data_IF_367334605441
#
_entry.id   IF_367334605441
#
_cell.length_a   1.000
_cell.length_b   1.000
_cell.length_c   1.000
_cell.angle_alpha   90.00
_cell.angle_beta   90.00
_cell.angle_gamma   90.00
#
_symmetry.space_group_name_H-M   'P 1'
#
loop_
_entity.id
_entity.type
_entity.pdbx_description
1 polymer ?
#
# COMPACT_ATOMS: atom_id res chain seq x y z
N UNK A 1 -2.97 -14.50 31.58
CA UNK A 1 -2.75 -13.43 30.96
C UNK A 1 -2.02 -13.76 29.82
N UNK A 2 -2.59 -14.19 28.52
CA UNK A 2 -2.47 -14.01 27.28
C UNK A 2 -1.99 -12.94 26.94
N UNK A 3 -0.37 -13.06 25.90
CA UNK A 3 0.31 -11.59 25.98
C UNK A 3 0.33 -11.19 24.54
N UNK A 4 -0.49 -10.65 24.53
CA UNK A 4 -0.67 -9.79 22.78
C UNK A 4 -0.95 -8.21 22.65
N UNK A 5 -0.44 -8.02 21.99
CA UNK A 5 -0.52 -6.12 21.59
C UNK A 5 -1.33 -5.50 21.31
N UNK A 6 -1.90 -4.53 21.88
CA UNK A 6 -3.55 -3.65 21.94
C UNK A 6 -3.85 -3.78 20.47
N UNK A 7 -3.13 -3.97 19.24
CA UNK A 7 -3.44 -4.40 18.10
C UNK A 7 -3.82 -6.01 17.86
N UNK A 8 -3.12 -6.93 18.36
CA UNK A 8 -3.68 -8.37 18.27
C UNK A 8 -5.36 -8.75 18.65
N UNK A 9 -5.04 -7.60 20.11
CA UNK A 9 -6.51 -7.62 21.04
C UNK A 9 -7.79 -7.25 20.38
N UNK A 10 -7.21 -6.38 19.58
CA UNK A 10 -8.60 -5.73 18.34
C UNK A 10 -8.85 -6.64 17.48
N UNK A 11 -7.88 -7.64 17.02
CA UNK A 11 -8.12 -8.96 15.81
C UNK A 11 -9.17 -9.65 16.92
N UNK A 12 -8.25 -10.40 17.78
CA UNK A 12 -9.10 -11.61 18.51
C UNK A 12 -10.44 -10.65 19.07
N UNK A 13 -10.93 -9.69 19.30
CA UNK A 13 -12.07 -9.17 19.29
C UNK A 13 -12.77 -9.68 18.63
N UNK A 14 -12.51 -8.85 17.18
CA UNK A 14 -13.45 -8.98 16.44
C UNK A 14 -13.80 -10.53 15.86
N UNK A 15 -12.87 -11.14 15.95
CA UNK A 15 -13.08 -12.68 15.23
C UNK A 15 -14.03 -13.41 16.70
N UNK A 16 -13.96 -13.13 17.62
CA UNK A 16 -14.66 -13.40 18.65
C UNK A 16 -16.08 -13.24 18.78
N UNK A 17 -16.26 -11.53 18.41
CA UNK A 17 -17.73 -11.03 18.64
C UNK A 17 -18.68 -11.35 17.12
N UNK A 18 -17.32 -11.41 15.99
CA UNK A 18 -18.31 -11.91 13.97
C UNK A 18 -18.67 -13.62 14.56
N UNK A 19 -17.99 -14.41 15.36
CA UNK A 19 -18.13 -15.73 15.42
C UNK A 19 -19.26 -16.09 16.40
N UNK A 20 -19.34 -15.38 17.42
CA UNK A 20 -20.70 -15.11 18.29
C UNK A 20 -21.96 -15.01 17.32
N UNK A 21 -21.73 -13.90 16.14
CA UNK A 21 -23.16 -13.05 15.68
C UNK A 21 -23.22 -14.00 14.35
N UNK A 22 -22.40 -14.69 13.86
CA UNK A 22 -22.60 -15.10 13.09
C UNK A 22 -22.79 -16.57 12.44
N UNK A 23 -22.17 -17.26 13.62
CA UNK A 23 -22.07 -18.80 13.61
C UNK A 23 -20.85 -19.43 13.23
N UNK A 24 -20.03 -18.66 12.68
CA UNK A 24 -18.90 -19.08 11.86
C UNK A 24 -17.88 -17.92 11.53
N UNK A 25 -17.06 -18.43 11.68
CA UNK A 25 -15.44 -17.44 11.88
C UNK A 25 -15.04 -16.26 10.50
N UNK A 26 -15.16 -15.38 10.55
CA UNK A 26 -15.27 -14.42 9.59
C UNK A 26 -14.11 -14.65 8.63
N UNK A 27 -14.16 -14.56 7.57
CA UNK A 27 -13.43 -14.48 6.24
C UNK A 27 -12.12 -13.56 6.14
N UNK A 28 -10.93 -13.20 5.85
CA UNK A 28 -9.72 -13.12 5.63
C UNK A 28 -10.41 -11.37 5.27
N UNK A 29 -10.98 -11.17 3.90
CA UNK A 29 -11.90 -9.82 3.46
C UNK A 29 -12.74 -8.96 4.40
N UNK A 30 -13.55 -10.22 5.55
CA UNK A 30 -14.24 -9.49 6.52
C UNK A 30 -13.48 -8.68 7.36
N UNK A 31 -12.49 -9.75 7.80
CA UNK A 31 -11.42 -8.93 9.17
C UNK A 31 -10.45 -7.59 8.23
N UNK A 32 -10.03 -7.71 7.01
CA UNK A 32 -9.90 -6.51 6.16
C UNK A 32 -10.87 -5.31 6.27
N UNK A 33 -12.11 -5.73 5.59
CA UNK A 33 -13.05 -4.32 6.11
C UNK A 33 -13.28 -3.75 7.19
N UNK A 34 -13.15 -4.79 8.26
CA UNK A 34 -13.38 -4.34 9.62
C UNK A 34 -12.21 -3.06 10.13
N UNK A 35 -10.93 -4.09 10.22
CA UNK A 35 -9.57 -3.16 10.74
C UNK A 35 -8.85 -2.44 9.80
N UNK A 36 -9.38 -1.98 8.46
CA UNK A 36 -9.53 -1.26 7.28
C UNK A 36 -7.98 -1.07 6.80
N UNK A 37 -7.68 -2.82 6.55
CA UNK A 37 -6.26 -3.17 6.13
C UNK A 37 -6.35 -3.95 4.81
N UNK A 38 -5.26 -3.72 4.45
CA UNK A 38 -5.35 -4.88 3.01
C UNK A 38 -5.51 -6.19 3.38
N UNK A 39 -5.90 -7.18 2.47
CA UNK A 39 -6.15 -8.71 2.79
C UNK A 39 -4.97 -8.70 3.03
N UNK A 40 -3.56 -8.83 2.80
CA UNK A 40 -1.99 -9.31 2.85
C UNK A 40 -1.84 -9.07 4.36
N UNK A 41 -2.22 -8.12 4.97
CA UNK A 41 -2.23 -7.57 6.11
C UNK A 41 -2.85 -8.30 7.22
N UNK A 42 -3.83 -8.41 6.81
CA UNK A 42 -4.92 -9.76 8.01
C UNK A 42 -3.84 -10.95 7.96
N UNK A 43 -3.82 -11.66 6.44
CA UNK A 43 -2.88 -12.76 6.69
C UNK A 43 -2.09 -12.88 7.25
N UNK A 44 -0.80 -12.06 7.34
CA UNK A 44 -0.14 -11.36 8.30
C UNK A 44 -0.10 -11.80 9.52
N UNK A 45 -1.13 -10.76 10.02
CA UNK A 45 -1.25 -10.82 11.60
C UNK A 45 -1.90 -11.97 11.88
N UNK A 46 -3.05 -13.32 10.89
CA UNK A 46 -3.30 -14.14 11.17
C UNK A 46 -2.46 -15.25 11.47
N UNK A 47 -1.11 -15.40 10.34
CA UNK A 47 -0.19 -15.70 10.89
C UNK A 47 0.86 -15.58 12.25
N UNK A 48 0.63 -14.10 12.73
CA UNK A 48 1.48 -14.05 13.83
C UNK A 48 0.56 -14.91 15.20
N UNK A 49 -1.12 -14.39 14.92
CA UNK A 49 -1.48 -15.04 15.98
C UNK A 49 -1.75 -16.17 15.97
N UNK A 50 -1.37 -17.12 14.94
CA UNK A 50 -0.69 -18.68 15.11
C UNK A 50 -0.03 -18.93 15.79
N UNK A 51 1.21 -18.12 15.21
CA UNK A 51 2.93 -18.34 15.79
C UNK A 51 2.48 -18.01 17.11
N UNK A 52 1.85 -17.06 18.00
CA UNK A 52 1.88 -16.74 19.14
C UNK A 52 0.55 -17.66 19.64
N UNK A 53 0.20 -19.11 19.43
CA UNK A 53 -0.67 -19.71 20.21
C UNK A 53 -2.09 -18.91 20.37
N UNK A 54 -2.60 -17.70 19.94
CA UNK A 54 -3.93 -17.14 20.36
C UNK A 54 -4.65 -17.64 19.51
N UNK A 55 -4.20 -18.14 18.76
CA UNK A 55 -5.62 -18.65 17.63
C UNK A 55 -4.96 -19.77 16.68
N UNK A 56 -6.13 -20.82 16.03
CA UNK A 56 -5.87 -21.97 15.59
C UNK A 56 -6.71 -21.91 14.31
N UNK A 57 -6.02 -22.25 13.09
CA UNK A 57 -6.50 -22.74 11.99
C UNK A 57 -5.96 -24.08 11.16
N UNK A 58 -6.95 -24.59 10.88
CA UNK A 58 -6.89 -25.66 9.67
C UNK A 58 -6.53 -24.93 8.14
N UNK A 59 -4.98 -25.47 7.85
CA UNK A 59 -4.55 -25.04 6.23
C UNK A 59 -5.88 -25.95 5.43
N UNK A 60 -6.00 -24.86 4.24
CA UNK A 60 -6.47 -25.74 3.34
C UNK A 60 -8.53 -25.34 3.63
N UNK A 61 -8.69 -25.00 4.70
CA UNK A 61 -10.18 -24.93 5.22
C UNK A 61 -10.70 -23.29 5.52
N UNK A 62 -11.57 -23.03 4.17
CA UNK A 62 -12.23 -21.70 4.16
C UNK A 62 -12.90 -21.59 6.03
N UNK A 63 -13.06 -20.34 6.28
CA UNK A 63 -13.53 -20.30 8.01
C UNK A 63 -13.10 -21.26 8.95
N UNK A 64 -11.87 -21.17 9.25
CA UNK A 64 -11.54 -22.45 10.19
C UNK A 64 -11.16 -21.67 11.05
N UNK A 65 -11.16 -20.51 11.52
CA UNK A 65 -10.24 -19.84 12.67
C UNK A 65 -10.93 -20.07 14.00
N UNK A 66 -10.32 -20.04 14.98
CA UNK A 66 -10.71 -20.31 16.40
C UNK A 66 -9.81 -19.69 16.72
N UNK A 67 -10.54 -18.96 18.37
CA UNK A 67 -9.72 -18.02 19.17
C UNK A 67 -9.31 -19.11 20.24
N UNK A 68 -8.17 -18.87 21.18
CA UNK A 68 -7.63 -19.98 21.85
C UNK A 68 -7.50 -18.98 22.89
N UNK A 69 -7.82 -18.05 23.17
CA UNK A 69 -7.94 -17.02 24.54
C UNK A 69 -9.18 -16.60 24.96
N UNK A 70 -8.78 -17.11 26.68
CA UNK A 70 -10.07 -16.75 27.44
C UNK A 70 -11.23 -16.02 27.08
N UNK A 71 -12.57 -16.02 26.66
CA UNK A 71 -13.56 -14.96 26.81
C UNK A 71 -12.86 -13.86 27.41
N UNK A 72 -12.58 -13.79 28.85
CA UNK A 72 -12.42 -12.77 29.74
C UNK A 72 -11.15 -12.06 29.72
N UNK A 73 -10.51 -12.57 28.87
CA UNK A 73 -8.97 -11.49 28.49
C UNK A 73 -9.42 -10.91 27.18
N UNK A 74 -10.33 -11.74 26.64
CA UNK A 74 -10.61 -10.33 25.41
C UNK A 74 -11.00 -9.31 25.50
N UNK A 75 -10.39 -8.47 24.80
CA UNK A 75 -11.05 -6.80 24.76
C UNK A 75 -12.63 -6.90 24.10
N UNK A 76 -13.67 -6.10 24.96
CA UNK A 76 -14.63 -5.82 24.00
C UNK A 76 -14.52 -5.42 22.63
N UNK A 77 -15.10 -6.13 21.49
CA UNK A 77 -14.72 -5.08 20.15
C UNK A 77 -15.73 -4.01 19.69
N UNK A 78 -16.70 -3.60 20.50
CA UNK A 78 -16.97 -2.53 20.67
C UNK A 78 -18.12 -2.43 21.96
N UNK A 79 -17.57 -1.22 22.30
CA UNK A 79 -18.59 -0.86 23.34
C UNK A 79 -20.06 0.43 23.22
N UNK A 80 -20.78 0.10 22.25
CA UNK A 80 -21.97 0.52 21.25
C UNK A 80 -23.02 -0.14 21.85
N UNK A 81 -23.44 0.87 22.91
CA UNK A 81 -25.12 0.45 23.33
C UNK A 81 -26.22 0.09 22.11
N UNK A 82 -27.08 -0.73 21.88
CA UNK A 82 -28.02 -0.52 21.10
C UNK A 82 -28.99 0.65 20.91
N UNK A 83 -28.68 1.57 19.98
CA UNK A 83 -29.68 2.78 19.86
C UNK A 83 -30.57 2.05 18.64
N UNK A 84 -31.97 2.67 19.27
CA UNK A 84 -33.11 1.85 18.16
C UNK A 84 -33.28 2.82 16.95
N UNK A 85 -33.37 1.99 15.47
CA UNK A 85 -33.79 2.20 14.40
C UNK A 85 -34.31 3.77 14.43
N UNK A 86 -33.85 4.28 13.29
CA UNK A 86 -34.54 5.64 12.41
C UNK A 86 -34.07 6.71 12.10
N UNK A 87 -33.35 6.27 11.06
CA UNK A 87 -33.06 7.34 9.51
C UNK A 87 -32.78 6.50 8.72
N UNK A 88 -32.99 6.96 6.90
CA UNK A 88 -32.84 6.44 5.51
C UNK A 88 -31.85 6.21 5.39
N UNK A 89 -30.46 5.02 5.22
CA UNK A 89 -29.79 4.96 4.66
C UNK A 89 -29.48 6.39 3.81
N UNK A 90 -28.73 7.09 3.75
CA UNK A 90 -28.08 7.74 2.63
C UNK A 90 -26.70 7.05 2.39
N UNK A 91 -26.69 6.75 0.73
CA UNK A 91 -26.33 5.77 0.15
C UNK A 91 -24.88 6.46 0.14
N UNK A 92 -24.27 6.17 0.73
CA UNK A 92 -22.50 6.42 0.28
C UNK A 92 -22.13 6.26 -0.98
N UNK A 93 -21.40 7.44 -1.73
CA UNK A 93 -21.45 7.04 -3.00
C UNK A 93 -20.49 5.03 -3.43
N UNK A 94 -21.25 4.95 -3.60
CA UNK A 94 -20.20 3.49 -4.56
C UNK A 94 -18.49 4.12 -4.83
N UNK A 95 -17.73 3.53 -4.35
CA UNK A 95 -16.38 4.09 -4.46
C UNK A 95 -16.03 4.22 -6.19
N UNK A 96 -15.91 5.51 -6.17
CA UNK A 96 -16.24 5.57 -7.93
C UNK A 96 -14.49 5.12 -8.37
N UNK A 97 -15.29 3.92 -8.83
CA UNK A 97 -13.66 3.96 -10.38
C UNK A 97 -14.03 4.95 -11.24
N UNK A 98 -12.50 5.65 -11.00
CA UNK A 98 -11.73 6.37 -11.45
C UNK A 98 -12.45 7.20 -12.69
N UNK A 99 -13.81 8.08 -13.21
CA UNK A 99 -14.31 8.08 -14.30
C UNK A 99 -13.56 8.28 -15.19
N UNK A 100 -13.44 7.95 -16.57
CA UNK A 100 -12.45 8.74 -17.23
C UNK A 100 -12.57 10.05 -17.37
N UNK A 101 -11.71 10.84 -16.46
CA UNK A 101 -11.47 12.38 -17.07
C UNK A 101 -11.01 12.65 -18.46
N UNK A 102 -12.06 13.58 -18.56
CA UNK A 102 -12.67 14.07 -19.83
C UNK A 102 -12.55 15.15 -20.84
N UNK A 103 -10.63 15.60 -19.73
CA UNK A 103 -9.86 15.77 -20.65
C UNK A 103 -8.20 15.59 -21.03
N UNK A 104 -7.76 15.88 -22.32
CA UNK A 104 -6.37 14.99 -22.95
C UNK A 104 -5.45 15.50 -21.42
N UNK A 105 -5.56 14.64 -20.49
CA UNK A 105 -4.07 14.52 -19.75
C UNK A 105 -2.75 14.13 -20.57
N UNK A 106 -1.87 14.38 -19.94
CA UNK A 106 -0.54 14.10 -20.45
C UNK A 106 -0.23 12.45 -19.56
N UNK A 107 0.18 11.79 -20.74
CA UNK A 107 0.63 10.70 -20.52
C UNK A 107 1.98 10.56 -20.05
N UNK A 108 2.62 9.86 -19.25
CA UNK A 108 3.94 9.94 -18.78
C UNK A 108 4.25 8.52 -19.00
N UNK A 109 5.44 7.80 -19.97
CA UNK A 109 6.01 7.19 -19.71
C UNK A 109 7.20 6.90 -19.16
N UNK A 110 7.57 6.01 -17.58
CA UNK A 110 8.41 6.13 -16.56
C UNK A 110 9.80 5.24 -16.73
N UNK A 111 10.40 5.08 -16.68
CA UNK A 111 11.14 3.90 -16.23
C UNK A 111 11.88 3.81 -15.21
N UNK A 112 11.52 2.89 -14.26
CA UNK A 112 11.83 3.17 -13.05
C UNK A 112 12.86 1.55 -12.68
N UNK A 113 13.75 1.61 -12.21
CA UNK A 113 15.10 1.12 -11.85
C UNK A 113 14.78 1.03 -10.69
N UNK A 114 15.75 -0.05 -10.16
CA UNK A 114 15.86 -0.38 -8.68
C UNK A 114 17.66 0.06 -8.71
N UNK A 115 17.89 1.16 -7.81
CA UNK A 115 18.83 1.81 -7.73
C UNK A 115 20.08 1.14 -6.90
N UNK A 116 19.13 0.53 -5.82
CA UNK A 116 19.48 0.48 -4.35
C UNK A 116 18.87 -0.69 -3.50
N UNK A 117 18.89 -0.79 -2.47
CA UNK A 117 18.58 -1.48 -1.27
C UNK A 117 19.23 -2.88 -1.13
N UNK A 118 18.29 -3.73 -0.15
CA UNK A 118 18.75 -5.16 0.87
C UNK A 118 18.37 -6.42 -0.38
N UNK A 119 19.00 -6.13 -1.65
CA UNK A 119 19.02 -7.06 -2.69
C UNK A 119 19.96 -8.30 -2.03
N UNK A 120 19.36 -9.30 -2.12
CA UNK A 120 20.38 -10.62 -1.66
C UNK A 120 21.10 -11.00 -2.97
N UNK A 121 22.35 -11.90 -2.74
CA UNK A 121 23.19 -12.35 -3.88
C UNK A 121 22.66 -12.58 -5.14
N UNK A 122 21.23 -13.30 -5.02
CA UNK A 122 20.64 -13.65 -6.49
C UNK A 122 20.26 -12.27 -7.25
N UNK A 123 20.23 -11.47 -7.21
CA UNK A 123 19.85 -10.45 -7.57
C UNK A 123 20.85 -9.12 -7.65
N UNK A 124 21.82 -9.45 -6.75
CA UNK A 124 23.26 -8.79 -6.84
C UNK A 124 23.55 -8.62 -8.60
N UNK A 125 24.31 -7.47 -8.85
CA UNK A 125 24.37 -6.82 -10.18
C UNK A 125 22.89 -7.43 -11.73
N UNK A 126 22.30 -7.56 -11.21
CA UNK A 126 20.97 -8.00 -12.36
C UNK A 126 20.37 -6.37 -12.11
N UNK A 127 19.98 -5.75 -13.56
CA UNK A 127 19.24 -5.08 -13.84
C UNK A 127 17.64 -5.42 -13.79
N UNK A 128 16.72 -4.82 -12.53
CA UNK A 128 15.57 -5.28 -12.20
C UNK A 128 14.53 -3.52 -12.52
N UNK A 129 13.49 -3.74 -13.84
CA UNK A 129 13.80 -2.26 -14.22
C UNK A 129 11.70 -2.35 -14.68
N UNK A 130 10.98 -1.39 -14.03
CA UNK A 130 9.38 -1.58 -15.07
C UNK A 130 9.40 -0.04 -15.55
N UNK A 131 8.73 -0.61 -16.77
CA UNK A 131 8.17 0.86 -17.16
C UNK A 131 6.39 0.84 -16.98
N UNK A 132 6.42 2.08 -16.50
CA UNK A 132 5.12 2.67 -15.98
C UNK A 132 4.57 3.60 -16.81
N UNK A 133 3.07 3.48 -17.33
CA UNK A 133 2.20 4.40 -17.99
C UNK A 133 1.34 5.04 -16.89
N UNK A 134 1.49 6.33 -17.21
CA UNK A 134 0.30 7.15 -15.54
C UNK A 134 -0.12 8.30 -16.31
N UNK A 135 -1.18 8.44 -15.76
CA UNK A 135 -1.75 10.11 -16.59
C UNK A 135 -1.16 11.31 -15.16
N UNK A 136 -0.72 12.19 -16.17
CA UNK A 136 -0.86 13.71 -15.12
C UNK A 136 -1.63 14.44 -14.54
N UNK A 137 -2.56 13.66 -14.55
CA UNK A 137 -3.68 14.13 -13.84
C UNK A 137 -4.32 13.41 -12.26
N UNK A 138 -3.00 12.03 -12.25
CA UNK A 138 -2.66 11.40 -11.02
C UNK A 138 -1.25 11.58 -10.33
N UNK A 139 -1.81 11.41 -8.99
CA UNK A 139 -0.62 11.73 -7.64
C UNK A 139 0.50 10.96 -7.81
N UNK A 140 1.44 11.23 -6.85
CA UNK A 140 2.75 10.38 -6.69
C UNK A 140 1.77 9.40 -5.70
N UNK A 141 1.19 9.40 -5.01
CA UNK A 141 0.38 8.17 -4.01
C UNK A 141 0.20 7.36 -5.23
N UNK A 142 -0.51 7.68 -6.14
CA UNK A 142 -1.16 6.57 -7.46
C UNK A 142 0.46 6.34 -7.90
N UNK A 143 1.23 6.84 -8.26
CA UNK A 143 2.80 6.52 -8.50
C UNK A 143 3.40 5.52 -7.92
N UNK A 144 3.19 6.07 -6.45
CA UNK A 144 3.79 4.81 -5.22
C UNK A 144 2.94 3.27 -5.50
N UNK A 145 1.97 3.66 -5.61
CA UNK A 145 0.96 2.43 -5.37
C UNK A 145 1.46 1.81 -6.97
N UNK A 146 1.34 1.95 -7.85
CA UNK A 146 1.53 1.40 -9.29
C UNK A 146 3.01 0.99 -8.90
N UNK A 147 4.38 1.65 -8.64
CA UNK A 147 5.66 0.95 -7.96
C UNK A 147 5.83 0.10 -7.69
N UNK A 148 4.91 -0.01 -6.10
CA UNK A 148 4.84 -0.90 -5.20
C UNK A 148 4.29 -2.28 -5.78
N UNK A 149 3.34 -2.20 -6.53
CA UNK A 149 2.54 -3.45 -7.38
C UNK A 149 3.79 -4.02 -8.04
N UNK A 150 4.66 -2.56 -9.06
CA UNK A 150 5.04 -3.46 -9.80
C UNK A 150 6.30 -4.41 -9.44
N UNK A 151 6.77 -3.91 -8.71
CA UNK A 151 8.02 -4.61 -7.89
C UNK A 151 7.77 -5.93 -6.54
N UNK A 152 6.44 -6.18 -6.80
CA UNK A 152 5.52 -7.19 -6.01
C UNK A 152 5.80 -6.88 -4.30
N UNK A 153 6.29 -5.78 -4.06
CA UNK A 153 6.00 -5.27 -2.56
C UNK A 153 4.42 -5.46 -1.86
N UNK A 154 4.18 -5.89 -0.12
CA UNK A 154 3.35 -6.27 -0.01
C UNK A 154 3.17 -5.62 1.35
N UNK A 155 4.50 -5.17 2.44
CA UNK A 155 3.86 -3.98 3.29
C UNK A 155 4.54 -3.04 3.03
N UNK A 156 3.37 -1.98 3.69
CA UNK A 156 3.61 -0.73 3.24
C UNK A 156 4.78 0.62 4.39
N UNK A 157 5.54 0.86 3.71
CA UNK A 157 5.89 1.96 4.86
C UNK A 157 6.13 3.05 4.39
N UNK A 158 6.55 4.02 4.97
CA UNK A 158 6.88 5.40 4.58
C UNK A 158 7.89 5.65 3.24
N UNK A 159 7.00 6.45 2.37
CA UNK A 159 8.23 6.72 1.07
C UNK A 159 8.26 8.13 0.83
N UNK A 160 9.11 8.59 -0.08
CA UNK A 160 9.32 9.74 -0.68
C UNK A 160 9.43 9.72 -2.11
N UNK A 161 9.31 11.07 -2.84
CA UNK A 161 9.87 11.14 -4.18
C UNK A 161 10.99 12.27 -4.14
N UNK A 162 12.18 12.16 -4.71
CA UNK A 162 12.80 13.01 -3.98
C UNK A 162 13.82 13.56 -5.71
N UNK A 163 13.28 14.63 -5.75
CA UNK A 163 13.50 16.06 -7.01
C UNK A 163 14.96 16.70 -6.55
N UNK A 164 15.45 17.23 -7.72
CA UNK A 164 16.52 18.62 -7.16
C UNK A 164 17.46 18.25 -9.01
N UNK A 165 18.78 18.56 -8.40
CA UNK A 165 19.73 18.42 -10.18
C UNK A 165 20.09 16.93 -10.34
N UNK A 166 19.63 16.35 -9.51
CA UNK A 166 19.99 14.55 -10.04
C UNK A 166 18.84 13.78 -9.04
N UNK A 167 18.74 12.84 -9.22
CA UNK A 167 18.04 11.50 -8.20
C UNK A 167 18.46 12.03 -7.31
N UNK A 168 17.64 11.82 -5.62
CA UNK A 168 17.89 11.49 -4.58
C UNK A 168 18.93 12.74 -4.28
N UNK A 169 18.77 14.29 -4.32
CA UNK A 169 19.24 15.41 -4.22
C UNK A 169 18.75 15.89 -2.58
N UNK A 170 19.79 15.88 -1.92
CA UNK A 170 19.68 16.25 -0.49
C UNK A 170 18.86 17.48 -0.26
N UNK A 171 19.39 18.49 -1.44
CA UNK A 171 18.76 20.23 -1.72
C UNK A 171 17.37 20.29 -2.29
N UNK A 172 16.81 19.36 -3.20
CA UNK A 172 15.99 19.12 -3.77
C UNK A 172 14.66 19.31 -3.09
N UNK A 173 13.37 19.58 -4.07
CA UNK A 173 12.18 19.26 -3.30
C UNK A 173 12.05 17.79 -2.58
N UNK A 174 11.43 17.44 -2.10
CA UNK A 174 10.42 15.92 -1.88
C UNK A 174 9.54 16.03 -1.45
N UNK A 175 8.79 14.95 -1.99
CA UNK A 175 7.16 14.55 -1.71
C UNK A 175 6.83 13.13 -1.00
N UNK A 176 6.79 13.24 0.32
CA UNK A 176 6.18 12.66 1.12
C UNK A 176 4.94 12.12 1.44
N UNK A 177 4.12 11.25 2.79
CA UNK A 177 3.15 11.04 2.80
C UNK A 177 2.84 11.56 4.45
N UNK A 178 4.07 11.96 5.00
CA UNK A 178 4.33 12.11 6.52
C UNK A 178 3.66 13.52 6.83
N UNK A 179 2.93 13.29 7.93
CA UNK A 179 1.70 14.93 8.59
C UNK A 179 2.91 15.75 9.70
N UNK A 180 4.13 15.62 9.47
CA UNK A 180 5.41 16.84 10.68
C UNK A 180 4.83 17.63 9.47
N UNK A 181 5.12 18.96 10.21
CA UNK A 181 5.23 20.22 9.44
C UNK A 181 5.90 20.38 8.06
N UNK A 182 5.40 20.33 7.06
CA UNK A 182 6.54 20.75 6.11
C UNK A 182 7.35 21.66 5.72
N UNK A 183 8.74 21.58 5.57
CA UNK A 183 9.86 22.46 5.41
C UNK A 183 9.60 23.11 4.33
N UNK A 184 10.00 24.13 3.81
CA UNK A 184 10.54 24.99 3.14
C UNK A 184 10.80 23.33 1.57
N UNK A 185 10.03 23.82 0.50
CA UNK A 185 10.75 22.32 -0.46
C UNK A 185 10.40 21.17 -0.31
N UNK A 186 9.16 21.19 0.87
CA UNK A 186 8.36 19.63 1.15
C UNK A 186 7.07 20.12 0.24
N UNK A 187 6.27 18.77 -0.76
CA UNK A 187 5.10 18.36 -0.58
C UNK A 187 4.79 17.13 -0.33
N UNK A 188 3.55 16.86 -0.31
CA UNK A 188 2.43 15.82 0.08
C UNK A 188 2.14 14.84 -1.58
N UNK A 189 2.85 13.76 -1.51
CA UNK A 189 2.41 12.54 -2.43
C UNK A 189 1.27 12.40 -2.70
N UNK A 190 0.09 12.69 -1.51
CA UNK A 190 -1.26 12.08 -1.21
C UNK A 190 -2.08 13.45 -2.81
N UNK A 191 -1.33 14.69 -2.94
CA UNK A 191 -2.20 15.69 -3.72
C UNK A 191 -1.68 16.39 -4.58
N UNK A 192 -0.22 15.94 -4.75
CA UNK A 192 0.51 16.53 -5.58
C UNK A 192 0.72 15.30 -6.75
N UNK A 193 0.14 16.33 -7.93
CA UNK A 193 0.08 15.45 -9.63
C UNK A 193 1.44 15.47 -10.53
N UNK A 194 1.47 14.54 -11.37
CA UNK A 194 2.86 14.67 -12.30
C UNK A 194 2.59 15.70 -13.06
N UNK A 195 1.42 16.36 -13.45
CA UNK A 195 1.24 17.90 -14.09
C UNK A 195 1.77 19.07 -13.46
N UNK A 196 1.74 18.64 -11.81
CA UNK A 196 1.97 19.97 -11.22
C UNK A 196 3.54 19.91 -10.97
N UNK A 197 4.61 18.73 -11.51
CA UNK A 197 5.44 19.04 -11.21
C UNK A 197 6.33 19.54 -12.62
N UNK A 198 5.95 19.64 -13.51
CA UNK A 198 6.29 20.18 -14.70
C UNK A 198 7.42 19.26 -15.22
N UNK A 199 7.50 17.87 -15.44
CA UNK A 199 8.16 17.31 -15.88
C UNK A 199 8.42 16.81 -17.14
N UNK A 200 10.14 17.08 -17.93
CA UNK A 200 10.55 17.26 -19.00
C UNK A 200 10.75 15.34 -19.70
N UNK A 201 11.09 14.72 -20.98
CA UNK A 201 11.43 13.79 -21.27
C UNK A 201 13.08 14.05 -20.84
N UNK A 202 13.40 12.88 -20.67
CA UNK A 202 15.01 12.81 -19.45
C UNK A 202 14.79 12.93 -18.76
N UNK A 203 14.10 13.72 -17.58
CA UNK A 203 13.90 14.31 -16.35
C UNK A 203 14.35 13.01 -15.66
N UNK A 204 15.08 12.40 -14.63
CA UNK A 204 15.46 11.72 -13.52
C UNK A 204 14.97 12.17 -12.47
N UNK A 205 14.42 11.69 -11.69
CA UNK A 205 14.44 12.00 -10.15
C UNK A 205 14.28 10.49 -9.29
N UNK A 206 14.35 11.05 -7.41
CA UNK A 206 14.54 9.53 -6.89
C UNK A 206 12.98 9.12 -6.45
N UNK A 207 13.01 7.69 -5.84
CA UNK A 207 11.75 7.61 -5.13
C UNK A 207 12.54 6.29 -4.10
N UNK A 208 12.29 6.81 -2.75
CA UNK A 208 12.48 6.23 -1.73
C UNK A 208 11.78 5.19 -0.57
N UNK A 209 11.74 3.90 -0.85
CA UNK A 209 10.60 3.69 -0.17
C UNK A 209 11.28 2.74 1.02
N UNK A 210 10.90 2.19 2.32
CA UNK A 210 10.92 1.81 3.04
C UNK A 210 11.99 2.70 3.97
N UNK A 211 11.93 3.60 4.86
CA UNK A 211 13.04 4.01 5.54
C UNK A 211 13.88 3.62 6.62
N UNK A 212 13.18 2.59 6.91
CA UNK A 212 14.11 1.19 7.64
C UNK A 212 14.77 0.48 6.91
N UNK A 213 14.74 -0.10 5.53
CA UNK A 213 15.61 -0.95 5.09
C UNK A 213 16.23 -0.27 4.00
N UNK A 214 15.71 0.94 3.53
CA UNK A 214 16.29 2.24 2.39
C UNK A 214 16.37 1.30 0.68
N UNK A 215 15.00 1.21 0.39
CA UNK A 215 14.88 0.59 -1.25
C UNK A 215 14.91 2.16 -1.98
N UNK A 216 15.76 2.29 -3.44
CA UNK A 216 16.00 3.23 -3.89
C UNK A 216 15.69 2.59 -5.07
N UNK A 217 14.86 3.31 -6.01
CA UNK A 217 14.96 3.52 -7.40
C UNK A 217 14.63 4.75 -7.91
N UNK A 218 15.16 4.64 -8.84
CA UNK A 218 15.65 5.88 -9.82
C UNK A 218 14.55 5.99 -10.89
N UNK A 219 13.81 7.32 -11.02
CA UNK A 219 12.42 7.05 -11.98
C UNK A 219 13.78 8.08 -13.23
N UNK A 220 13.03 7.53 -14.72
CA UNK A 220 13.01 8.50 -15.79
C UNK A 220 12.01 8.69 -16.31
N UNK A 221 11.82 9.84 -16.65
CA UNK A 221 10.57 10.26 -17.95
C UNK A 221 11.33 10.17 -19.39
N UNK A 222 10.91 8.70 -19.74
CA UNK A 222 11.25 8.97 -21.00
C UNK A 222 10.34 9.17 -22.11
N UNK A 223 9.34 9.47 -22.06
CA UNK A 223 8.54 10.38 -22.77
C UNK A 223 7.59 10.90 -22.11
N UNK A 224 6.53 11.42 -22.90
CA UNK A 224 5.44 12.28 -22.70
C UNK A 224 4.42 12.25 -23.71
N UNK A 225 3.16 12.07 -23.59
CA UNK A 225 2.15 11.60 -24.52
C UNK A 225 0.96 12.02 -24.21
N UNK A 226 -0.52 11.80 -24.94
CA UNK A 226 -1.56 12.08 -24.45
C UNK A 226 -2.41 10.83 -24.08
N UNK A 227 -2.72 10.62 -23.09
CA UNK A 227 -3.75 9.65 -22.32
C UNK A 227 -4.53 9.21 -23.30
N UNK A 228 -5.11 8.00 -23.55
CA UNK A 228 -6.03 7.51 -23.95
C UNK A 228 -7.28 7.71 -23.35
N UNK A 229 -8.76 8.33 -23.72
CA UNK A 229 -9.49 7.99 -22.56
C UNK A 229 -10.23 6.69 -21.98
N UNK A 230 -10.05 5.51 -23.12
CA UNK A 230 -10.51 4.55 -22.48
C UNK A 230 -9.90 3.80 -22.01
N UNK A 231 -8.53 3.93 -21.92
CA UNK A 231 -7.42 2.84 -21.15
C UNK A 231 -7.22 3.72 -19.83
N UNK A 232 -6.90 2.47 -18.94
CA UNK A 232 -7.00 2.34 -17.52
C UNK A 232 -5.54 2.62 -17.23
N UNK A 233 -5.44 3.67 -16.26
CA UNK A 233 -4.23 3.61 -15.93
C UNK A 233 -4.00 3.73 -14.41
N UNK A 234 -3.13 3.62 -13.57
CA UNK A 234 -1.53 3.76 -14.22
C UNK A 234 -1.41 1.80 -14.62
N UNK A 235 -0.16 1.99 -15.70
CA UNK A 235 -0.44 0.20 -16.16
C UNK A 235 1.22 -0.45 -15.97
N UNK A 236 1.58 -1.62 -15.71
CA UNK A 236 3.34 -1.79 -16.37
C UNK A 236 3.05 -2.31 -17.73
N UNK A 237 4.09 -1.63 -18.34
CA UNK A 237 4.38 -1.82 -19.87
C UNK A 237 5.29 -3.02 -20.53
N UNK A 238 6.32 -2.95 -19.46
CA UNK A 238 7.60 -3.61 -19.31
C UNK A 238 7.87 -4.14 -17.81
N UNK A 239 8.49 -5.33 -18.30
CA UNK A 239 9.22 -6.06 -16.44
C UNK A 239 10.17 -6.17 -17.26
N UNK A 240 11.89 -5.89 -17.14
CA UNK A 240 12.78 -6.43 -16.58
C UNK A 240 13.72 -7.05 -15.43
N UNK A 241 13.93 -8.55 -15.52
CA UNK A 241 14.60 -8.82 -14.01
C UNK A 241 13.31 -9.33 -13.21
N UNK A 242 13.91 -10.25 -12.16
CA UNK A 242 12.45 -10.55 -11.31
C UNK A 242 13.03 -9.41 -9.96
N UNK A 243 11.69 -9.24 -9.24
CA UNK A 243 11.67 -8.46 -8.25
C UNK A 243 12.56 -8.52 -7.22
N UNK A 244 13.08 -8.47 -6.42
CA UNK A 244 13.99 -9.07 -5.55
C UNK A 244 13.18 -8.77 -3.98
N UNK A 245 13.08 -9.84 -2.96
CA UNK A 245 11.91 -10.37 -2.38
C UNK A 245 11.80 -8.69 -1.14
N UNK A 246 10.52 -8.47 -0.45
CA UNK A 246 10.62 -7.07 0.12
C UNK A 246 11.67 -7.18 1.72
N UNK A 247 12.25 -7.91 2.20
CA UNK A 247 12.53 -8.42 3.37
C UNK A 247 13.76 -9.39 2.79
N UNK A 248 14.95 -9.72 3.80
CA UNK A 248 15.67 -11.25 3.23
C UNK A 248 14.80 -11.97 3.87
N UNK A 249 14.75 -13.49 3.42
CA UNK A 249 14.70 -14.57 4.12
C UNK A 249 16.22 -14.60 5.01
N UNK A 250 15.78 -14.84 6.54
CA UNK A 250 16.71 -15.27 7.73
C UNK A 250 16.90 -16.55 7.62
#
# INVERSE_FOLDING_TARGET
MANFTATQGRYLAFIHAYTALHGYPPAEADIAAAMCVSPPSVNQMVKTLEKKSLILRHPGQPRSLEVLVPEEEIPAWNNRKPVPTSRPRRKSPIRQASRPSAMPANLYVLSVVLAGGPVGEKHANKVVQRVIEIRGDQTLEQLHQAIFEAYDRWDEHLYEFQFGKRPFDPNGPNYGIDDRPKKKNQGDARTTKLDDLDLKPERAFGYWFDFGDDWYHQLQVDRIEQAIPTVTYPRVIKRVGHSPPQYSEE
#
